data_IF_056309063622
#
_entry.id   IF_056309063622
#
_cell.length_a   1.000
_cell.length_b   1.000
_cell.length_c   1.000
_cell.angle_alpha   90.00
_cell.angle_beta   90.00
_cell.angle_gamma   90.00
#
_symmetry.space_group_name_H-M   'P 1'
#
loop_
_entity.id
_entity.type
_entity.pdbx_description
1 polymer ?
#
# COMPACT_ATOMS: atom_id res chain seq x y z
N UNK A 1 11.79 -19.48 -28.03
CA UNK A 1 10.25 -19.26 -28.18
C UNK A 1 9.41 -19.01 -26.98
N UNK A 2 9.63 -17.93 -26.28
CA UNK A 2 9.67 -18.77 -24.56
C UNK A 2 7.90 -18.01 -24.52
N UNK A 3 6.68 -18.13 -24.76
CA UNK A 3 5.88 -17.78 -24.68
C UNK A 3 5.31 -18.63 -23.42
N UNK A 4 4.56 -17.26 -22.57
CA UNK A 4 4.04 -17.69 -21.09
C UNK A 4 4.73 -17.94 -19.92
N UNK A 5 5.45 -16.59 -19.62
CA UNK A 5 4.90 -16.58 -18.39
C UNK A 5 4.28 -14.89 -17.61
N UNK A 6 3.36 -14.91 -17.86
CA UNK A 6 2.67 -13.89 -16.81
C UNK A 6 0.97 -14.44 -16.42
N UNK A 7 1.26 -15.30 -15.72
CA UNK A 7 -0.35 -15.47 -14.86
C UNK A 7 -0.12 -14.95 -13.30
N UNK A 8 -1.17 -13.80 -13.03
CA UNK A 8 -1.59 -13.01 -12.25
C UNK A 8 -1.05 -11.66 -12.77
N UNK A 9 -2.24 -10.67 -13.44
CA UNK A 9 -2.25 -9.58 -14.06
C UNK A 9 -1.87 -8.74 -12.08
N UNK A 10 -0.39 -8.89 -12.02
CA UNK A 10 0.60 -8.13 -10.74
C UNK A 10 0.36 -6.79 -11.27
N UNK A 11 -0.15 -5.49 -11.05
CA UNK A 11 0.56 -4.55 -11.34
C UNK A 11 1.69 -4.36 -11.51
N UNK A 12 2.64 -3.58 -13.02
CA UNK A 12 3.78 -3.60 -13.23
C UNK A 12 4.56 -2.93 -11.71
N UNK A 13 5.80 -2.76 -11.72
CA UNK A 13 6.16 -2.90 -10.27
C UNK A 13 6.33 -1.28 -10.11
N UNK A 14 5.37 -1.11 -9.36
CA UNK A 14 5.30 0.16 -8.16
C UNK A 14 6.56 0.84 -7.78
N UNK A 15 7.20 1.80 -7.65
CA UNK A 15 8.06 2.31 -7.02
C UNK A 15 8.04 3.62 -6.37
N UNK A 16 8.51 3.60 -5.31
CA UNK A 16 7.94 4.87 -4.56
C UNK A 16 9.98 5.80 -5.15
N UNK A 17 8.79 7.27 -5.77
CA UNK A 17 10.11 7.65 -6.75
C UNK A 17 11.04 8.43 -5.42
N UNK A 18 12.31 8.44 -6.30
CA UNK A 18 13.21 8.72 -5.00
C UNK A 18 13.23 10.30 -4.89
N UNK A 19 13.52 10.62 -3.43
CA UNK A 19 13.20 11.53 -2.86
C UNK A 19 12.14 12.17 -2.55
N UNK A 20 10.75 11.22 -2.53
CA UNK A 20 9.96 11.31 -1.70
C UNK A 20 9.47 10.74 -0.54
N UNK A 21 8.81 12.00 0.36
CA UNK A 21 8.67 11.10 1.70
C UNK A 21 6.72 11.37 1.68
N UNK A 22 6.34 9.94 2.35
CA UNK A 22 4.72 9.47 2.67
C UNK A 22 5.17 9.20 4.23
N UNK A 23 3.83 9.16 4.75
CA UNK A 23 3.17 8.19 5.39
C UNK A 23 1.77 7.94 5.77
N UNK A 24 1.51 6.85 5.68
CA UNK A 24 0.00 6.32 5.60
C UNK A 24 -0.13 5.57 7.48
N UNK A 25 -1.30 6.00 7.39
CA UNK A 25 -2.14 5.36 8.61
C UNK A 25 -3.22 3.68 8.20
N UNK A 26 -2.85 3.42 8.49
CA UNK A 26 -3.61 1.89 8.84
C UNK A 26 -4.69 1.82 9.78
N UNK A 27 -5.66 1.82 9.85
CA UNK A 27 -7.04 1.77 10.42
C UNK A 27 -7.55 0.66 10.36
N UNK A 28 -8.50 0.29 11.23
CA UNK A 28 -9.58 -0.64 11.18
C UNK A 28 -10.64 0.24 12.32
N UNK A 29 -11.39 0.41 12.04
CA UNK A 29 -12.38 1.35 12.79
C UNK A 29 -11.71 2.70 13.10
N UNK A 30 -11.79 3.23 14.39
CA UNK A 30 -11.67 3.88 15.15
C UNK A 30 -9.86 3.38 15.55
N UNK A 31 -9.83 2.31 15.61
CA UNK A 31 -8.07 1.75 15.57
C UNK A 31 -7.31 1.81 15.22
N UNK A 32 -6.13 2.93 15.17
CA UNK A 32 -4.71 2.89 14.48
C UNK A 32 -3.76 1.31 14.73
N UNK A 33 -3.65 1.02 13.54
CA UNK A 33 -2.85 -0.45 13.34
C UNK A 33 -1.74 -0.45 13.23
N UNK A 34 -1.51 0.63 12.47
CA UNK A 34 0.27 1.03 12.17
C UNK A 34 0.08 1.32 11.05
N UNK A 35 1.17 2.51 10.86
CA UNK A 35 1.99 3.60 9.99
C UNK A 35 2.38 2.44 8.65
N UNK A 36 2.44 3.04 7.72
CA UNK A 36 3.25 2.80 6.00
C UNK A 36 3.77 4.24 6.27
N UNK A 37 5.27 3.78 5.65
CA UNK A 37 6.00 5.22 5.37
C UNK A 37 6.87 4.71 4.24
N UNK A 38 7.51 5.86 3.48
CA UNK A 38 8.36 5.78 2.84
C UNK A 38 9.53 6.99 2.73
N UNK A 39 10.43 6.97 2.57
CA UNK A 39 11.48 7.45 2.74
C UNK A 39 12.76 7.49 1.59
N UNK A 40 12.80 8.26 -0.06
CA UNK A 40 14.12 7.86 -0.76
C UNK A 40 13.81 6.37 -0.84
N UNK A 41 12.69 5.86 -1.05
CA UNK A 41 12.70 4.94 -2.14
C UNK A 41 12.13 3.36 -1.04
N UNK A 42 12.05 3.53 0.10
CA UNK A 42 12.36 2.59 0.99
C UNK A 42 11.38 2.39 2.00
N UNK A 43 10.45 1.79 1.68
CA UNK A 43 9.18 1.48 2.30
C UNK A 43 9.85 0.97 3.76
N UNK A 44 8.80 1.70 4.81
CA UNK A 44 8.80 1.04 6.30
C UNK A 44 7.46 0.97 6.96
N UNK A 45 6.93 -0.45 7.34
CA UNK A 45 5.52 -0.57 7.94
C UNK A 45 5.97 -0.85 9.79
N UNK A 46 5.06 -0.54 10.08
CA UNK A 46 5.56 -0.41 11.90
C UNK A 46 4.02 -0.76 12.73
N UNK A 47 3.60 -1.39 13.60
CA UNK A 47 2.48 -1.78 14.13
C UNK A 47 2.31 -0.26 14.96
N UNK A 48 1.42 0.41 15.79
CA UNK A 48 1.12 1.23 16.44
C UNK A 48 0.92 0.68 17.68
N UNK A 49 1.38 1.49 18.85
CA UNK A 49 1.39 0.85 20.08
C UNK A 49 0.09 0.40 20.94
N UNK A 50 -0.75 1.25 20.53
CA UNK A 50 -2.56 0.86 20.39
C UNK A 50 -2.63 -0.69 19.85
N UNK A 51 -2.60 -0.77 18.82
CA UNK A 51 -2.26 -2.26 18.46
C UNK A 51 -1.61 -3.59 19.17
N UNK A 52 -0.63 -3.02 19.51
CA UNK A 52 0.44 -3.69 20.42
C UNK A 52 0.04 -4.16 21.30
N UNK A 53 -1.02 -3.33 22.35
CA UNK A 53 -1.59 -3.19 23.73
C UNK A 53 -3.44 -4.01 22.92
N UNK A 54 -3.70 -4.19 22.13
CA UNK A 54 -4.85 -4.80 21.93
C UNK A 54 -4.88 -6.51 21.48
N UNK A 55 -5.79 -7.46 22.20
CA UNK A 55 -5.58 -8.84 21.77
C UNK A 55 -6.77 -9.21 20.99
N UNK A 56 -7.64 -7.73 20.71
CA UNK A 56 -9.02 -7.84 20.20
C UNK A 56 -8.52 -8.63 18.53
N UNK A 57 -7.29 -8.46 17.73
CA UNK A 57 -7.09 -7.95 16.62
C UNK A 57 -5.71 -9.28 16.21
N UNK A 58 -5.99 -10.23 15.42
CA UNK A 58 -4.58 -11.01 14.59
C UNK A 58 -3.64 -9.55 13.86
N UNK A 59 -2.65 -9.80 13.93
CA UNK A 59 -1.52 -9.56 13.01
C UNK A 59 -2.00 -10.23 11.88
N UNK A 60 -1.29 -8.68 10.88
CA UNK A 60 -1.41 -8.96 9.22
C UNK A 60 -0.69 -10.13 9.02
N UNK A 61 -0.91 -10.76 7.71
CA UNK A 61 -0.44 -12.43 7.74
C UNK A 61 0.64 -12.25 7.06
N UNK A 62 1.07 -10.78 6.50
CA UNK A 62 2.77 -10.57 5.68
C UNK A 62 3.56 -10.00 6.98
N UNK A 63 3.15 -9.47 7.99
CA UNK A 63 3.55 -8.85 9.19
C UNK A 63 3.37 -9.62 10.39
N UNK A 64 3.65 -10.60 10.44
CA UNK A 64 3.37 -11.50 11.91
C UNK A 64 3.89 -11.19 12.94
N UNK A 65 4.84 -9.99 13.52
CA UNK A 65 5.29 -9.93 14.45
C UNK A 65 5.21 -8.86 14.57
N UNK A 66 4.84 -8.39 15.52
CA UNK A 66 3.74 -6.73 16.18
C UNK A 66 5.18 -6.03 16.94
N UNK A 67 5.83 -6.76 17.24
CA UNK A 67 7.14 -5.69 17.91
C UNK A 67 8.22 -5.20 16.47
N UNK A 68 8.60 -5.67 15.53
CA UNK A 68 8.88 -5.73 14.18
C UNK A 68 8.75 -4.27 13.36
N UNK A 69 9.97 -3.69 12.94
CA UNK A 69 9.68 -2.91 12.09
C UNK A 69 10.28 -3.32 10.80
N UNK A 70 9.24 -3.82 9.70
CA UNK A 70 9.46 -4.16 8.60
C UNK A 70 9.85 -2.98 7.59
N UNK A 71 10.86 -3.23 6.67
CA UNK A 71 11.82 -2.55 5.76
C UNK A 71 12.11 -3.09 4.33
N UNK A 72 11.27 -2.70 3.53
CA UNK A 72 11.62 -3.01 2.00
C UNK A 72 11.62 -2.07 1.04
N UNK A 73 12.47 -2.40 0.21
CA UNK A 73 12.41 -1.59 -1.44
C UNK A 73 11.30 -1.87 -2.05
N UNK A 74 10.60 -2.83 -2.06
CA UNK A 74 9.15 -3.19 -3.00
C UNK A 74 7.97 -2.87 -2.12
N UNK A 75 6.98 -2.26 -2.40
CA UNK A 75 5.67 -2.15 -1.46
C UNK A 75 5.37 -3.53 -1.35
N UNK A 76 4.84 -4.24 0.21
CA UNK A 76 4.41 -5.48 0.16
C UNK A 76 2.99 -5.48 -0.41
N UNK A 77 2.43 -6.56 -0.72
CA UNK A 77 1.00 -7.15 -1.83
C UNK A 77 0.22 -6.87 -0.82
N UNK A 78 -0.04 -7.00 0.84
CA UNK A 78 -0.91 -6.16 1.34
C UNK A 78 -1.86 -4.98 0.66
N UNK A 79 -0.43 -3.69 0.75
CA UNK A 79 -0.76 -2.54 0.44
C UNK A 79 -0.74 -2.29 -1.32
N UNK A 80 -0.01 -3.22 -1.93
CA UNK A 80 -0.15 -2.98 -3.55
C UNK A 80 -1.12 -3.27 -4.29
N UNK A 81 -2.09 -4.76 -2.85
CA UNK A 81 -3.28 -4.98 -4.20
C UNK A 81 -4.55 -3.73 -3.99
N UNK A 82 -4.10 -2.70 -3.22
CA UNK A 82 -5.29 -1.54 -3.27
C UNK A 82 -5.37 -1.07 -3.97
N UNK A 83 -4.31 -0.70 -5.08
CA UNK A 83 -4.04 -0.74 -6.21
C UNK A 83 -4.73 -0.80 -7.13
N UNK A 84 -5.04 0.23 -8.27
CA UNK A 84 -6.53 -0.75 -9.44
C UNK A 84 -5.53 -1.35 -10.86
N UNK A 85 -5.70 -1.64 -11.62
CA UNK A 85 -5.05 -2.29 -12.81
C UNK A 85 -5.30 -0.59 -13.54
N UNK A 86 -4.24 -0.05 -14.28
CA UNK A 86 -4.44 0.78 -15.23
C UNK A 86 -4.99 0.53 -16.44
N UNK A 87 -5.23 -0.81 -16.76
CA UNK A 87 -5.96 -1.12 -18.01
C UNK A 87 -7.73 -1.11 -17.40
N UNK A 88 -7.99 -1.12 -16.50
CA UNK A 88 -9.50 -0.62 -16.23
C UNK A 88 -9.62 0.61 -16.73
N UNK A 89 -10.78 0.86 -17.50
CA UNK A 89 -10.63 2.38 -18.53
C UNK A 89 -11.08 3.50 -17.49
N UNK A 90 -11.61 3.06 -16.01
CA UNK A 90 -12.14 4.46 -15.41
C UNK A 90 -10.39 4.89 -14.99
N UNK A 91 -10.03 3.57 -14.38
CA UNK A 91 -8.68 4.35 -13.91
C UNK A 91 -7.60 4.79 -14.89
N UNK A 92 -6.98 4.34 -16.02
CA UNK A 92 -6.88 4.76 -17.08
C UNK A 92 -7.52 6.50 -17.39
N UNK A 93 -8.42 6.66 -17.30
CA UNK A 93 -8.96 8.45 -17.54
C UNK A 93 -8.71 9.06 -16.37
N UNK A 94 -8.84 8.36 -14.95
CA UNK A 94 -8.36 9.11 -13.56
C UNK A 94 -6.69 9.56 -13.74
N UNK A 95 -5.81 8.73 -13.95
CA UNK A 95 -4.54 8.58 -14.20
C UNK A 95 -4.11 9.76 -15.03
N UNK A 96 -4.54 9.97 -16.41
CA UNK A 96 -4.16 10.81 -17.47
C UNK A 96 -4.49 12.22 -16.98
N UNK A 97 -6.33 12.65 -16.44
CA UNK A 97 -6.92 13.41 -16.39
C UNK A 97 -6.15 14.29 -14.58
N UNK A 98 -5.56 13.64 -14.06
CA UNK A 98 -5.17 13.98 -12.85
C UNK A 98 -3.55 14.31 -12.82
N UNK A 99 -2.89 13.80 -14.03
CA UNK A 99 -1.49 13.78 -14.66
C UNK A 99 -0.44 12.44 -13.31
N UNK A 100 -1.19 11.45 -13.02
CA UNK A 100 -0.48 10.64 -11.58
C UNK A 100 -0.08 9.44 -13.20
N UNK A 101 1.03 9.16 -12.28
CA UNK A 101 2.13 8.17 -13.40
C UNK A 101 1.66 7.14 -12.83
N UNK A 102 1.76 5.85 -13.73
CA UNK A 102 1.22 4.77 -13.65
C UNK A 102 2.29 3.58 -12.95
N UNK A 103 3.30 4.20 -12.54
CA UNK A 103 4.01 4.09 -11.12
C UNK A 103 4.34 4.56 -10.06
N UNK A 104 3.96 5.46 -9.77
CA UNK A 104 4.36 5.75 -8.80
C UNK A 104 3.28 5.54 -7.83
N UNK A 105 4.01 4.58 -6.93
CA UNK A 105 3.00 3.86 -5.57
C UNK A 105 2.53 4.66 -5.22
N UNK A 106 3.03 6.38 -4.62
CA UNK A 106 2.64 6.89 -3.19
C UNK A 106 1.42 7.61 -4.21
N UNK A 107 1.43 8.72 -5.22
CA UNK A 107 0.15 8.95 -5.34
C UNK A 107 -0.82 8.13 -5.75
N UNK A 108 -0.61 6.58 -6.12
CA UNK A 108 -1.44 5.53 -6.82
C UNK A 108 -2.04 5.58 -5.75
N UNK A 109 -1.46 5.13 -3.99
CA UNK A 109 -1.85 4.62 -3.15
C UNK A 109 -2.47 5.77 -2.47
N UNK A 110 -2.68 7.04 -2.45
CA UNK A 110 -3.16 8.23 -2.03
C UNK A 110 -4.34 7.95 -2.68
N UNK A 111 -4.70 7.99 -3.74
CA UNK A 111 -5.72 7.84 -4.49
C UNK A 111 -6.54 6.68 -4.54
N UNK A 112 -5.92 5.45 -4.68
CA UNK A 112 -7.02 4.41 -4.62
C UNK A 112 -6.93 3.67 -3.17
N UNK A 113 -6.19 3.88 -2.49
CA UNK A 113 -5.94 2.45 -1.48
C UNK A 113 -6.72 3.08 -0.41
N UNK A 114 -7.34 3.51 -0.09
CA UNK A 114 -8.27 4.10 0.84
C UNK A 114 -9.14 2.81 1.66
N UNK A 115 -9.75 2.30 0.43
CA UNK A 115 -10.65 1.11 0.67
C UNK A 115 -10.59 0.28 0.00
N UNK A 116 -10.77 -1.17 -0.17
CA UNK A 116 -11.05 -2.12 -0.52
C UNK A 116 -12.84 -3.08 -0.45
N UNK A 117 -12.64 -3.75 -1.64
CA UNK A 117 -13.75 -4.84 -1.06
C UNK A 117 -13.49 -5.60 -0.04
N UNK A 118 -12.24 -6.01 -0.26
CA UNK A 118 -11.94 -7.59 0.48
C UNK A 118 -11.26 -7.39 1.70
N UNK A 119 -11.09 -6.07 2.17
CA UNK A 119 -10.19 -6.06 3.49
C UNK A 119 -11.02 -4.35 4.28
N UNK A 120 -11.50 -4.66 5.36
CA UNK A 120 -11.88 -3.73 6.14
C UNK A 120 -10.73 -2.94 6.58
N UNK A 121 -9.74 -2.37 6.90
CA UNK A 121 -8.81 -1.84 6.86
C UNK A 121 -8.70 -0.38 6.30
N UNK A 122 -8.54 0.77 6.71
CA UNK A 122 -8.85 1.36 5.77
C UNK A 122 -7.11 2.25 5.92
N UNK A 123 -6.14 2.57 4.85
CA UNK A 123 -5.25 3.55 4.22
C UNK A 123 -5.39 4.95 3.46
N UNK A 124 -4.86 5.71 4.62
CA UNK A 124 -5.18 7.37 4.77
C UNK A 124 -3.90 7.78 4.72
N UNK A 125 -3.55 9.41 4.07
CA UNK A 125 -2.00 9.52 4.00
C UNK A 125 -2.22 10.45 5.45
N UNK A 126 -1.15 10.49 5.85
CA UNK A 126 -0.94 11.22 6.98
C UNK A 126 -0.94 13.14 6.52
N UNK A 127 -1.34 13.96 6.86
CA UNK A 127 -1.40 14.99 7.33
C UNK A 127 0.12 15.61 7.62
#
# INVERSE_FOLDING_TARGET
MDFFRNGLGLPRDVKAPPGVRAKFLLTYDDLLVGTLSVEDGIWRFEYSDEFRGSDDLRPLVEFPDVGKTYVNEELWQFFASRIPSPEQAEVGEILKREHIEEDDAVTLLGRFGKRTVANPFELTLAA
#
